data_IF_982696943296
#
_entry.id   IF_982696943296
#
_cell.length_a   1.000
_cell.length_b   1.000
_cell.length_c   1.000
_cell.angle_alpha   90.00
_cell.angle_beta   90.00
_cell.angle_gamma   90.00
#
_symmetry.space_group_name_H-M   'P 1'
#
loop_
_entity.id
_entity.type
_entity.pdbx_description
1 polymer ?
#
# COMPACT_ATOMS: atom_id res chain seq x y z
N UNK A 1 24.46 19.18 -13.21
CA UNK A 1 24.27 17.63 -12.49
C UNK A 1 25.28 16.99 -12.98
N UNK A 2 25.98 15.93 -12.14
CA UNK A 2 26.92 14.88 -12.97
C UNK A 2 26.34 13.79 -13.55
N UNK A 3 26.48 13.07 -14.25
CA UNK A 3 25.69 11.92 -14.99
C UNK A 3 26.04 10.72 -13.99
N UNK A 4 26.61 10.70 -13.02
CA UNK A 4 26.54 9.52 -12.34
C UNK A 4 25.73 9.96 -11.11
N UNK A 5 25.49 10.83 -10.59
CA UNK A 5 24.02 11.56 -9.62
C UNK A 5 22.87 10.96 -10.55
N UNK A 6 22.32 11.31 -11.48
CA UNK A 6 21.64 10.96 -12.35
C UNK A 6 20.86 9.03 -12.58
N UNK A 7 21.67 8.48 -12.75
CA UNK A 7 22.65 6.81 -12.43
C UNK A 7 21.81 6.12 -11.81
N UNK A 8 22.50 6.86 -10.11
CA UNK A 8 22.10 6.74 -8.69
C UNK A 8 20.76 6.79 -8.60
N UNK A 9 20.21 7.86 -9.23
CA UNK A 9 18.49 8.38 -8.53
C UNK A 9 17.89 7.31 -9.45
N UNK A 10 18.34 7.24 -10.75
CA UNK A 10 17.29 5.97 -11.80
C UNK A 10 17.18 5.29 -10.90
N UNK A 11 18.52 4.15 -10.79
CA UNK A 11 18.92 3.35 -9.80
C UNK A 11 17.99 3.08 -8.92
N UNK A 12 17.65 3.97 -8.17
CA UNK A 12 17.28 3.48 -6.79
C UNK A 12 15.78 3.70 -6.87
N UNK A 13 15.20 4.47 -7.93
CA UNK A 13 13.71 4.87 -8.54
C UNK A 13 13.05 3.49 -9.01
N UNK A 14 14.24 3.03 -9.81
CA UNK A 14 13.71 2.00 -10.06
C UNK A 14 13.69 0.40 -9.28
N UNK A 15 14.50 0.31 -8.70
CA UNK A 15 14.31 -0.51 -7.08
C UNK A 15 12.99 -0.59 -6.65
N UNK A 16 13.01 0.54 -5.91
CA UNK A 16 11.52 0.93 -5.29
C UNK A 16 10.57 1.10 -6.09
N UNK A 17 10.18 1.33 -7.33
CA UNK A 17 9.26 0.98 -7.87
C UNK A 17 8.93 -0.65 -8.09
N UNK A 18 9.98 -1.28 -8.48
CA UNK A 18 9.74 -3.05 -8.20
C UNK A 18 9.24 -3.49 -7.03
N UNK A 19 10.22 -3.26 -6.06
CA UNK A 19 9.66 -3.43 -4.46
C UNK A 19 7.88 -2.94 -4.37
N UNK A 20 7.48 -2.02 -4.40
CA UNK A 20 6.37 -1.29 -4.37
C UNK A 20 5.59 -2.24 -5.64
N UNK A 21 5.46 -2.44 -6.58
CA UNK A 21 4.93 -3.50 -7.58
C UNK A 21 4.48 -4.82 -6.94
N UNK A 22 5.99 -5.37 -6.60
CA UNK A 22 6.30 -6.72 -6.02
C UNK A 22 4.91 -6.47 -4.84
N UNK A 23 4.85 -5.64 -3.24
CA UNK A 23 3.96 -5.50 -2.54
C UNK A 23 2.77 -5.44 -2.84
N UNK A 24 2.16 -4.31 -3.91
CA UNK A 24 0.93 -4.15 -4.33
C UNK A 24 0.43 -5.38 -5.13
N UNK A 25 1.08 -6.39 -5.74
CA UNK A 25 0.54 -7.59 -6.38
C UNK A 25 0.43 -8.72 -5.30
N UNK A 26 1.88 -9.08 -4.44
CA UNK A 26 1.42 -10.04 -4.03
C UNK A 26 0.91 -10.45 -2.18
N UNK A 27 1.51 -9.06 -1.92
CA UNK A 27 1.34 -9.03 -0.15
C UNK A 27 -0.14 -7.89 -0.08
N UNK A 28 -0.09 -6.99 -0.71
CA UNK A 28 -1.46 -6.15 -0.33
C UNK A 28 -2.62 -6.98 -0.66
N UNK A 29 -3.05 -7.56 -1.37
CA UNK A 29 -4.11 -8.26 -1.90
C UNK A 29 -4.75 -9.33 -0.71
N UNK A 30 -3.14 -9.71 0.04
CA UNK A 30 -4.13 -10.75 1.23
C UNK A 30 -3.79 -10.30 2.57
N UNK A 31 -3.17 -9.13 2.75
CA UNK A 31 -3.56 -8.02 3.72
C UNK A 31 -4.41 -7.22 4.28
N UNK A 32 -5.18 -7.40 2.75
CA UNK A 32 -6.75 -6.77 2.73
C UNK A 32 -7.54 -7.55 2.86
N UNK A 33 -7.86 -8.63 2.17
CA UNK A 33 -8.36 -10.29 2.74
C UNK A 33 -8.40 -10.39 4.10
N UNK A 34 -7.26 -10.34 5.01
CA UNK A 34 -7.05 -10.55 5.92
C UNK A 34 -8.01 -9.97 7.03
N UNK A 35 -7.72 -8.09 6.72
CA UNK A 35 -8.31 -7.31 7.16
C UNK A 35 -9.84 -7.15 7.13
N UNK A 36 -10.63 -7.73 5.96
CA UNK A 36 -11.86 -8.09 5.71
C UNK A 36 -12.33 -9.10 6.48
N UNK A 37 -11.63 -9.87 6.73
CA UNK A 37 -12.42 -11.18 7.59
C UNK A 37 -11.60 -11.08 8.66
N UNK A 38 -11.17 -10.34 9.48
CA UNK A 38 -11.09 -10.04 11.27
C UNK A 38 -12.34 -9.23 11.35
N UNK A 39 -12.91 -9.72 12.49
CA UNK A 39 -14.33 -9.74 13.19
C UNK A 39 -14.09 -8.09 13.90
N UNK A 40 -12.79 -8.14 14.65
CA UNK A 40 -12.92 -6.57 15.62
C UNK A 40 -12.23 -5.33 14.42
N UNK A 41 -11.78 -6.04 12.99
CA UNK A 41 -11.48 -4.68 12.54
C UNK A 41 -12.78 -4.27 11.71
N UNK A 42 -13.79 -5.19 11.59
CA UNK A 42 -14.70 -5.07 10.78
C UNK A 42 -16.00 -4.02 11.73
N UNK A 43 -15.66 -4.61 12.94
CA UNK A 43 -16.61 -3.86 14.66
C UNK A 43 -16.45 -2.19 14.59
N UNK A 44 -14.69 -2.16 14.07
CA UNK A 44 -13.90 -1.00 14.50
C UNK A 44 -14.07 0.38 13.28
N UNK A 45 -14.19 -0.23 12.37
CA UNK A 45 -14.77 0.53 10.53
C UNK A 45 -16.00 0.72 10.36
N UNK A 46 -16.76 0.06 11.25
CA UNK A 46 -18.41 0.40 11.36
C UNK A 46 -18.76 1.23 12.64
N UNK A 47 -17.62 1.50 13.89
CA UNK A 47 -17.94 2.56 14.32
C UNK A 47 -17.25 4.47 13.55
N UNK A 48 -16.26 3.92 12.93
CA UNK A 48 -15.80 5.02 12.28
C UNK A 48 -16.30 5.58 10.81
N UNK A 49 -17.44 4.47 10.05
CA UNK A 49 -17.78 5.08 9.25
C UNK A 49 -18.49 6.40 9.34
N UNK A 50 -18.87 7.16 8.51
CA UNK A 50 -19.87 8.58 8.74
C UNK A 50 -20.78 7.97 8.26
N UNK A 51 -21.91 7.90 9.46
CA UNK A 51 -23.65 7.78 9.12
C UNK A 51 -23.44 8.83 8.45
N UNK A 52 -23.77 9.05 6.82
CA UNK A 52 -24.25 9.70 6.49
C UNK A 52 -25.71 9.01 6.61
N UNK A 53 -26.57 10.32 7.74
CA UNK A 53 -28.18 10.32 7.78
C UNK A 53 -28.71 11.14 6.53
N UNK A 54 -29.28 10.61 5.63
CA UNK A 54 -30.35 10.88 5.15
C UNK A 54 -31.01 11.21 5.78
#
# INVERSE_FOLDING_TARGET
MNLISKLFETTVLAVFSVLFAGYALFIYPFEKLSEKTNAEVREKKLKYTPTISQ
#
